data_IF_331605101809
#
_entry.id   IF_331605101809
#
_cell.length_a   1.000
_cell.length_b   1.000
_cell.length_c   1.000
_cell.angle_alpha   90.00
_cell.angle_beta   90.00
_cell.angle_gamma   90.00
#
_symmetry.space_group_name_H-M   'P 1'
#
loop_
_entity.id
_entity.type
_entity.pdbx_description
1 polymer ?
#
# COMPACT_ATOMS: atom_id res chain seq x y z
N UNK A 1 25.50 34.10 51.94
CA UNK A 1 25.24 35.27 52.76
C UNK A 1 24.00 35.84 51.95
N UNK A 2 23.16 36.66 52.15
CA UNK A 2 21.71 37.07 51.63
C UNK A 2 20.78 36.46 50.41
N UNK A 3 19.76 35.60 51.00
CA UNK A 3 18.02 36.00 51.17
C UNK A 3 17.86 37.21 50.56
N UNK A 4 16.60 36.98 49.61
CA UNK A 4 15.53 37.80 49.66
C UNK A 4 14.60 37.96 48.24
N UNK A 5 13.78 37.23 48.39
CA UNK A 5 12.42 37.71 49.14
C UNK A 5 10.98 37.60 48.29
N UNK A 6 9.88 36.80 48.63
CA UNK A 6 8.78 36.59 47.47
C UNK A 6 7.97 37.67 47.35
N UNK A 7 7.03 37.33 46.15
CA UNK A 7 5.99 38.18 46.11
C UNK A 7 5.20 37.37 45.57
N UNK A 8 3.86 37.28 46.12
CA UNK A 8 2.32 36.71 45.70
C UNK A 8 2.06 37.95 45.05
N UNK A 9 0.96 37.92 43.90
CA UNK A 9 0.15 38.57 43.52
C UNK A 9 -1.09 37.90 43.22
N UNK A 10 -1.91 37.56 43.78
CA UNK A 10 -3.69 37.13 43.35
C UNK A 10 -3.98 37.97 42.65
N UNK A 11 -5.28 37.84 41.77
CA UNK A 11 -6.37 38.22 40.64
C UNK A 11 -7.09 37.36 40.26
N UNK A 12 -8.20 37.52 41.45
CA UNK A 12 -9.46 36.50 40.65
C UNK A 12 -10.48 37.45 39.98
N UNK A 13 -10.61 36.69 38.99
CA UNK A 13 -11.90 37.52 38.33
C UNK A 13 -12.42 36.57 37.84
N UNK A 14 -13.35 36.01 37.99
CA UNK A 14 -15.06 36.00 37.86
C UNK A 14 -15.36 35.83 36.85
N UNK A 15 -16.08 34.47 36.43
CA UNK A 15 -17.17 33.43 35.98
C UNK A 15 -18.22 34.38 34.43
N UNK A 16 -18.37 34.13 33.65
CA UNK A 16 -19.51 34.29 33.11
C UNK A 16 -20.07 32.70 32.26
N UNK A 17 -20.91 32.33 32.29
CA UNK A 17 -21.28 30.77 31.83
C UNK A 17 -21.98 31.68 30.92
N UNK A 18 -21.91 31.07 29.70
CA UNK A 18 -22.89 31.48 28.18
C UNK A 18 -23.31 30.03 27.57
N UNK A 19 -23.88 28.93 28.04
CA UNK A 19 -25.10 28.48 27.78
C UNK A 19 -25.79 28.90 26.29
N UNK A 20 -24.93 28.30 25.34
CA UNK A 20 -25.40 28.37 23.72
C UNK A 20 -26.03 27.05 23.11
N UNK A 21 -27.41 26.55 23.87
CA UNK A 21 -27.87 25.72 22.98
C UNK A 21 -28.00 25.62 21.50
N UNK A 22 -27.02 25.33 20.28
CA UNK A 22 -27.05 25.43 19.20
C UNK A 22 -27.78 24.08 18.67
N UNK A 23 -29.31 23.69 18.77
CA UNK A 23 -29.88 22.97 18.03
C UNK A 23 -29.72 22.80 16.59
N UNK A 24 -28.73 22.03 16.15
CA UNK A 24 -28.55 21.21 14.58
C UNK A 24 -30.12 21.27 14.09
N UNK A 25 -30.54 22.11 13.24
CA UNK A 25 -31.44 21.17 11.95
C UNK A 25 -31.02 20.31 11.53
N UNK A 26 -31.99 18.98 11.39
CA UNK A 26 -31.47 18.39 10.65
C UNK A 26 -31.76 19.08 9.16
N UNK A 27 -30.64 18.74 8.47
CA UNK A 27 -31.33 18.89 6.89
C UNK A 27 -31.69 17.64 6.23
N UNK A 28 -33.18 18.73 5.72
CA UNK A 28 -33.72 17.16 5.16
C UNK A 28 -32.91 16.87 3.85
N UNK A 29 -32.58 15.67 3.86
CA UNK A 29 -31.75 14.85 2.62
C UNK A 29 -33.09 14.70 1.61
N UNK A 30 -32.40 15.21 0.30
CA UNK A 30 -33.32 15.22 -0.96
C UNK A 30 -34.06 13.32 -1.33
N UNK A 31 -35.35 13.52 -1.31
CA UNK A 31 -35.97 12.29 -2.15
C UNK A 31 -35.73 11.37 -2.68
N UNK A 32 -35.18 9.59 -2.29
CA UNK A 32 -34.58 8.68 -3.06
C UNK A 32 -35.29 8.89 -4.63
N UNK A 33 -34.52 8.59 -5.51
CA UNK A 33 -35.83 8.45 -6.76
C UNK A 33 -35.99 7.09 -6.74
N UNK A 34 -37.48 6.72 -7.41
CA UNK A 34 -37.88 5.94 -7.28
C UNK A 34 -37.50 4.37 -8.38
N UNK A 35 -36.96 3.27 -7.42
CA UNK A 35 -36.91 1.98 -7.61
C UNK A 35 -37.63 1.21 -8.68
N UNK A 36 -37.22 1.47 -9.97
CA UNK A 36 -37.96 0.89 -10.77
C UNK A 36 -37.65 -0.62 -10.90
N UNK A 37 -38.42 -1.65 -10.67
CA UNK A 37 -38.29 -2.96 -10.13
C UNK A 37 -39.20 -3.56 -11.48
N UNK A 38 -38.86 -3.93 -12.47
CA UNK A 38 -39.08 -4.52 -13.71
C UNK A 38 -39.08 -5.95 -13.88
N UNK A 39 -39.66 -7.27 -13.62
CA UNK A 39 -38.91 -8.41 -13.73
C UNK A 39 -39.47 -8.98 -15.37
N UNK A 40 -38.83 -9.34 -16.17
CA UNK A 40 -38.50 -9.56 -17.01
C UNK A 40 -38.04 -10.93 -17.25
N UNK A 41 -38.80 -12.04 -16.68
CA UNK A 41 -38.27 -13.47 -17.40
C UNK A 41 -38.15 -13.50 -19.02
N UNK A 42 -36.81 -13.93 -19.12
CA UNK A 42 -35.90 -14.32 -20.57
C UNK A 42 -34.84 -14.71 -20.16
N UNK A 43 -35.36 -16.55 -20.00
CA UNK A 43 -34.36 -17.56 -20.29
C UNK A 43 -33.85 -17.17 -21.57
N UNK A 44 -32.51 -17.23 -21.57
CA UNK A 44 -32.26 -17.29 -22.38
C UNK A 44 -30.19 -18.22 -22.06
N UNK A 45 -30.23 -18.96 -21.76
CA UNK A 45 -28.92 -19.95 -21.54
C UNK A 45 -27.87 -19.14 -22.46
N UNK A 46 -27.23 -18.55 -21.97
CA UNK A 46 -25.80 -18.00 -22.62
C UNK A 46 -24.71 -18.90 -22.34
N UNK A 47 -24.53 -20.08 -22.76
CA UNK A 47 -23.52 -20.85 -22.47
C UNK A 47 -22.20 -19.60 -22.31
N UNK A 48 -21.78 -19.70 -21.48
CA UNK A 48 -20.44 -18.67 -20.57
C UNK A 48 -19.23 -19.43 -21.43
N UNK A 49 -19.06 -19.60 -22.71
CA UNK A 49 -18.16 -20.10 -23.53
C UNK A 49 -16.71 -19.03 -22.40
N UNK A 50 -15.80 -19.24 -21.46
CA UNK A 50 -14.61 -18.44 -21.31
C UNK A 50 -13.83 -18.32 -22.33
N UNK A 51 -13.97 -17.33 -23.19
CA UNK A 51 -13.05 -16.65 -24.05
C UNK A 51 -11.85 -16.62 -22.84
N UNK A 52 -11.11 -16.97 -22.65
CA UNK A 52 -9.92 -17.03 -21.94
C UNK A 52 -9.08 -15.48 -22.38
N UNK A 53 -9.38 -14.57 -21.74
CA UNK A 53 -8.97 -13.17 -22.01
C UNK A 53 -7.49 -13.14 -22.00
N UNK A 54 -7.22 -13.39 -23.39
CA UNK A 54 -5.68 -13.12 -23.28
C UNK A 54 -5.00 -11.99 -23.12
N UNK A 55 -4.29 -11.75 -21.86
CA UNK A 55 -3.49 -10.68 -21.43
C UNK A 55 -2.98 -9.77 -22.34
N UNK A 56 -3.36 -8.62 -22.68
CA UNK A 56 -2.48 -8.11 -23.34
C UNK A 56 -1.04 -7.64 -23.54
N UNK A 57 0.03 -7.80 -24.07
CA UNK A 57 1.40 -8.48 -23.93
C UNK A 57 1.66 -7.02 -23.01
N UNK A 58 2.79 -6.82 -22.07
CA UNK A 58 3.42 -6.19 -21.45
C UNK A 58 2.18 -5.60 -20.38
N UNK A 59 1.23 -6.12 -20.31
CA UNK A 59 0.32 -5.32 -18.85
C UNK A 59 0.31 -5.68 -17.73
N UNK A 60 -0.20 -5.47 -16.72
CA UNK A 60 0.03 -5.54 -15.74
C UNK A 60 -0.81 -7.46 -15.43
N UNK A 61 -1.90 -7.63 -16.24
CA UNK A 61 -2.51 -8.78 -16.68
C UNK A 61 -1.21 -9.54 -16.90
N UNK A 62 -1.28 -9.85 -17.75
CA UNK A 62 -0.11 -10.39 -18.30
C UNK A 62 1.41 -10.46 -17.59
N UNK A 63 1.49 -9.79 -16.89
CA UNK A 63 2.90 -9.55 -15.45
C UNK A 63 2.53 -10.99 -14.57
N UNK A 64 1.31 -10.44 -13.90
CA UNK A 64 1.09 -11.23 -12.78
C UNK A 64 0.84 -12.94 -13.66
N UNK A 65 -0.05 -13.26 -14.82
CA UNK A 65 0.22 -14.64 -15.18
C UNK A 65 1.46 -15.18 -15.41
N UNK A 66 2.96 -13.81 -15.68
CA UNK A 66 3.56 -14.77 -16.57
C UNK A 66 4.99 -15.17 -15.03
N UNK A 67 5.04 -14.52 -14.19
CA UNK A 67 5.75 -14.47 -12.92
C UNK A 67 5.06 -14.96 -12.09
N UNK A 68 6.02 -15.93 -11.23
CA UNK A 68 5.50 -16.91 -9.93
C UNK A 68 4.91 -15.70 -8.55
N UNK A 69 5.54 -14.96 -8.41
CA UNK A 69 4.69 -13.43 -7.77
C UNK A 69 5.10 -12.13 -8.03
N UNK A 70 4.03 -11.03 -7.62
CA UNK A 70 4.32 -9.68 -7.99
C UNK A 70 5.59 -9.19 -7.12
N UNK A 71 5.56 -10.01 -5.78
CA UNK A 71 6.38 -9.44 -4.56
C UNK A 71 7.51 -10.54 -4.01
N UNK A 72 8.62 -10.21 -3.36
CA UNK A 72 9.27 -11.21 -2.38
C UNK A 72 8.98 -10.15 -0.80
N UNK A 73 10.00 -11.14 0.31
CA UNK A 73 9.16 -11.25 1.35
C UNK A 73 10.44 -10.96 2.11
N UNK A 74 10.39 -10.90 3.33
CA UNK A 74 11.78 -10.11 4.05
C UNK A 74 11.61 -10.63 5.55
N UNK A 75 12.90 -11.09 5.65
CA UNK A 75 13.05 -11.21 7.47
C UNK A 75 12.70 -10.34 8.27
N UNK A 76 12.34 -10.69 9.44
CA UNK A 76 12.34 -9.27 10.46
C UNK A 76 13.39 -8.74 10.48
N UNK A 77 13.36 -6.99 10.23
CA UNK A 77 14.30 -5.78 10.51
C UNK A 77 15.11 -6.45 9.20
N UNK A 78 15.11 -6.75 8.65
CA UNK A 78 15.82 -7.51 7.30
C UNK A 78 14.95 -6.74 5.88
N UNK A 79 16.42 -6.31 4.87
CA UNK A 79 16.69 -5.65 3.02
C UNK A 79 17.33 -7.14 2.25
N UNK A 80 17.65 -8.11 3.15
CA UNK A 80 18.39 -9.40 2.50
C UNK A 80 16.91 -9.93 1.52
N UNK A 81 18.00 -10.36 0.11
CA UNK A 81 16.88 -11.23 -0.64
C UNK A 81 17.36 -12.69 -0.48
N UNK A 82 16.62 -13.27 -0.40
CA UNK A 82 16.64 -14.92 0.23
C UNK A 82 16.80 -15.59 -1.27
N UNK A 83 16.63 -16.87 -1.57
CA UNK A 83 17.13 -17.85 -2.13
C UNK A 83 15.39 -18.01 -2.95
N UNK A 84 14.54 -17.61 -2.57
CA UNK A 84 12.71 -17.69 -3.21
C UNK A 84 13.03 -16.86 -3.44
N UNK A 85 13.06 -15.21 -3.02
CA UNK A 85 12.63 -13.77 -3.68
C UNK A 85 13.84 -14.14 -4.87
N UNK A 86 14.59 -14.37 -4.79
CA UNK A 86 15.68 -14.22 -6.15
C UNK A 86 15.63 -15.27 -7.18
N UNK A 87 14.30 -16.38 -6.92
CA UNK A 87 13.59 -17.13 -7.81
C UNK A 87 12.57 -16.28 -8.62
N UNK A 88 11.89 -15.51 -7.64
CA UNK A 88 10.90 -14.87 -7.97
C UNK A 88 11.19 -12.95 -8.97
N UNK A 89 12.69 -13.12 -8.43
CA UNK A 89 12.75 -11.61 -8.88
C UNK A 89 13.64 -12.08 -10.71
N UNK A 90 14.34 -13.49 -10.40
CA UNK A 90 14.83 -13.78 -11.89
C UNK A 90 13.59 -13.93 -13.19
N UNK A 91 12.84 -14.85 -12.75
CA UNK A 91 11.32 -14.23 -13.83
C UNK A 91 10.48 -12.78 -13.93
N UNK A 92 10.92 -11.77 -12.81
CA UNK A 92 10.36 -11.07 -13.07
C UNK A 92 11.04 -9.49 -14.23
N UNK A 93 12.63 -10.19 -13.69
CA UNK A 93 13.56 -9.76 -15.03
C UNK A 93 13.56 -10.44 -16.03
N UNK A 94 13.32 -11.42 -16.33
CA UNK A 94 12.77 -12.35 -17.60
C UNK A 94 11.87 -11.61 -18.05
N UNK A 95 10.62 -11.44 -17.81
CA UNK A 95 9.32 -10.79 -18.43
C UNK A 95 9.96 -9.32 -18.69
N UNK A 96 10.45 -8.22 -17.50
CA UNK A 96 10.90 -7.08 -18.24
C UNK A 96 12.15 -7.10 -19.36
N UNK A 97 12.37 -8.07 -19.25
CA UNK A 97 13.74 -7.75 -20.57
C UNK A 97 12.45 -8.28 -21.72
N UNK A 98 11.42 -9.14 -21.82
CA UNK A 98 10.60 -9.06 -23.05
C UNK A 98 9.79 -8.48 -23.45
N UNK A 99 9.84 -7.52 -22.65
CA UNK A 99 8.83 -6.33 -22.29
C UNK A 99 9.51 -4.66 -22.08
N UNK A 100 10.22 -4.27 -23.37
CA UNK A 100 11.41 -3.64 -22.84
C UNK A 100 11.01 -1.99 -22.63
N UNK A 101 9.77 -1.80 -23.02
CA UNK A 101 9.15 -0.59 -22.89
C UNK A 101 7.87 -0.55 -21.95
N UNK A 102 8.00 -1.08 -20.78
CA UNK A 102 7.31 -1.15 -19.63
C UNK A 102 8.33 -0.61 -18.53
N UNK A 103 7.62 0.09 -17.99
CA UNK A 103 8.64 0.91 -16.86
C UNK A 103 7.27 0.19 -15.25
N UNK A 104 7.95 -0.23 -14.17
CA UNK A 104 7.43 -0.57 -12.78
C UNK A 104 7.66 0.29 -11.64
N UNK A 105 6.97 0.29 -10.90
CA UNK A 105 7.16 1.01 -9.16
C UNK A 105 7.77 0.18 -8.60
N UNK A 106 8.81 -0.09 -7.86
CA UNK A 106 8.60 -1.17 -6.66
C UNK A 106 8.66 -0.32 -5.47
N UNK A 107 7.40 -0.77 -4.77
CA UNK A 107 6.72 -0.54 -3.68
C UNK A 107 7.59 -1.42 -2.44
N UNK A 108 8.22 -0.69 -1.50
CA UNK A 108 8.64 -1.12 -0.35
C UNK A 108 8.04 -1.09 1.31
N UNK A 109 7.62 -2.42 1.54
CA UNK A 109 6.70 -2.24 2.61
C UNK A 109 7.47 -2.62 4.25
N UNK A 110 6.78 -2.49 5.64
CA UNK A 110 6.96 -2.98 6.44
C UNK A 110 6.03 -3.64 7.22
N UNK A 111 6.42 -4.12 8.57
CA UNK A 111 5.28 -4.61 9.49
C UNK A 111 5.23 -3.28 10.37
N UNK A 112 4.00 -3.63 10.86
CA UNK A 112 3.48 -1.91 12.06
C UNK A 112 4.62 -2.11 13.47
N UNK A 113 5.56 -2.44 13.79
CA UNK A 113 6.32 -2.24 14.77
C UNK A 113 7.33 -1.49 14.42
N UNK A 114 7.85 -0.71 15.12
CA UNK A 114 8.54 0.69 14.95
C UNK A 114 8.17 1.78 15.00
N UNK A 115 8.86 2.79 14.76
CA UNK A 115 8.58 3.95 14.40
C UNK A 115 8.09 4.22 12.68
N UNK A 116 7.10 5.16 12.61
CA UNK A 116 6.85 5.78 11.06
C UNK A 116 8.07 5.66 10.11
N UNK A 117 8.72 6.34 10.83
CA UNK A 117 10.41 7.21 10.26
C UNK A 117 10.92 6.12 9.71
N UNK A 118 11.19 5.07 11.01
CA UNK A 118 12.29 4.01 11.04
C UNK A 118 11.45 2.84 9.43
N UNK A 119 10.40 2.49 9.68
CA UNK A 119 9.49 2.09 8.75
C UNK A 119 9.77 2.27 7.40
N UNK A 120 9.48 3.57 7.42
CA UNK A 120 10.00 4.19 5.94
C UNK A 120 11.38 4.10 5.41
N UNK A 121 12.17 4.35 6.16
CA UNK A 121 13.37 4.21 5.56
C UNK A 121 13.88 2.63 5.42
N UNK A 122 13.37 1.56 6.41
CA UNK A 122 13.32 0.25 5.93
C UNK A 122 12.61 -0.48 4.98
N UNK A 123 11.39 -0.03 4.40
CA UNK A 123 10.60 -0.07 3.31
C UNK A 123 11.71 0.47 1.73
N UNK A 124 12.21 1.81 2.14
CA UNK A 124 12.98 2.14 0.66
C UNK A 124 14.20 1.41 0.85
N UNK A 125 14.96 0.90 2.02
CA UNK A 125 15.75 -0.18 1.71
C UNK A 125 15.67 -1.35 0.92
N UNK A 126 14.32 -2.29 1.45
CA UNK A 126 13.87 -2.97 0.71
C UNK A 126 13.21 -3.37 -0.76
N UNK A 127 12.73 -1.84 -1.58
CA UNK A 127 12.73 -1.44 -2.72
C UNK A 127 13.76 -1.07 -3.48
N UNK A 128 14.78 -0.96 -2.51
CA UNK A 128 15.74 -0.34 -3.32
C UNK A 128 16.56 -2.01 -3.46
N UNK A 129 16.85 -2.78 -2.28
CA UNK A 129 17.08 -3.93 -2.43
C UNK A 129 16.94 -5.06 -3.72
N UNK A 130 15.00 -5.11 -4.40
CA UNK A 130 14.45 -6.15 -5.38
C UNK A 130 15.18 -4.86 -6.61
N UNK A 131 15.29 -3.40 -6.57
CA UNK A 131 15.50 -2.60 -7.52
C UNK A 131 17.20 -2.95 -8.04
N UNK A 132 17.69 -2.81 -7.32
CA UNK A 132 19.73 -3.09 -7.36
C UNK A 132 19.69 -4.80 -7.82
N UNK A 133 18.68 -5.43 -7.63
CA UNK A 133 19.00 -7.02 -8.19
C UNK A 133 18.51 -7.32 -9.21
N UNK A 134 16.63 -6.57 -9.59
CA UNK A 134 17.14 -6.59 -11.38
C UNK A 134 17.62 -5.78 -11.85
N UNK A 135 18.08 -4.60 -11.56
CA UNK A 135 19.35 -4.11 -12.28
C UNK A 135 20.70 -5.27 -12.85
N UNK A 136 20.96 -5.97 -11.72
CA UNK A 136 21.91 -6.62 -11.94
C UNK A 136 22.08 -7.70 -12.83
N UNK A 137 20.43 -8.30 -13.02
CA UNK A 137 19.72 -9.09 -14.24
C UNK A 137 19.54 -8.18 -15.43
N UNK A 138 19.82 -6.79 -15.66
CA UNK A 138 20.16 -6.09 -16.95
C UNK A 138 18.90 -5.51 -17.07
N UNK A 139 17.93 -5.34 -16.18
CA UNK A 139 16.59 -4.48 -16.16
C UNK A 139 17.02 -2.92 -16.27
N UNK A 140 17.18 -1.85 -16.99
CA UNK A 140 17.48 -0.81 -16.86
C UNK A 140 16.92 0.19 -15.83
N UNK A 141 17.66 0.45 -14.80
CA UNK A 141 17.29 1.39 -13.33
C UNK A 141 16.40 2.79 -13.83
N UNK A 142 16.36 2.93 -15.39
CA UNK A 142 15.51 4.25 -15.62
C UNK A 142 14.33 3.97 -16.00
N UNK A 143 14.01 2.14 -15.57
CA UNK A 143 12.57 2.31 -16.29
C UNK A 143 12.06 1.42 -14.51
N UNK A 144 12.78 1.52 -13.41
CA UNK A 144 12.65 1.45 -12.56
C UNK A 144 12.25 2.31 -11.67
N UNK A 145 11.30 2.76 -10.88
CA UNK A 145 10.80 4.06 -9.78
C UNK A 145 10.86 3.01 -8.56
N UNK A 146 11.58 3.98 -7.32
CA UNK A 146 10.85 3.18 -5.73
C UNK A 146 10.88 3.95 -5.14
N UNK A 147 9.65 3.25 -4.38
CA UNK A 147 8.55 4.38 -3.15
C UNK A 147 8.58 3.52 -2.03
N UNK A 148 8.48 3.70 -0.91
CA UNK A 148 8.44 3.39 0.25
C UNK A 148 7.13 3.85 0.70
N UNK A 149 6.19 3.25 1.05
CA UNK A 149 5.16 3.05 2.24
C UNK A 149 5.58 2.89 3.78
N UNK A 150 6.38 2.45 4.05
CA UNK A 150 6.43 1.79 5.19
C UNK A 150 5.77 0.94 5.73
N UNK A 151 4.95 1.51 7.44
CA UNK A 151 4.09 0.71 7.59
C UNK A 151 2.60 1.17 7.16
N UNK A 152 2.30 1.64 6.59
CA UNK A 152 1.26 2.64 6.15
C UNK A 152 0.16 2.28 4.49
N UNK A 153 0.53 1.00 4.25
CA UNK A 153 -0.70 0.17 3.51
C UNK A 153 0.00 -1.42 3.78
N UNK A 154 -0.71 -1.93 4.82
CA UNK A 154 -0.35 -3.42 5.11
C UNK A 154 -1.17 -4.21 4.36
N UNK A 155 -1.24 -5.45 3.90
CA UNK A 155 -1.46 -6.32 3.20
C UNK A 155 -2.48 -6.84 3.64
N UNK A 156 -2.36 -7.11 5.21
CA UNK A 156 -2.51 -8.23 6.22
C UNK A 156 -2.81 -7.58 7.40
N UNK A 157 -4.02 -7.34 8.10
CA UNK A 157 -4.63 -6.58 9.37
C UNK A 157 -4.21 -8.05 9.82
N UNK A 158 -3.47 -7.55 11.21
CA UNK A 158 -3.48 -7.93 12.22
C UNK A 158 -1.99 -7.92 13.09
N UNK A 159 -1.91 -8.20 14.14
CA UNK A 159 -0.73 -8.16 15.05
C UNK A 159 -0.54 -9.62 15.34
N UNK A 160 0.03 -10.25 15.19
CA UNK A 160 0.79 -11.49 14.53
C UNK A 160 1.67 -11.89 13.49
N UNK A 161 2.88 -12.55 14.00
CA UNK A 161 4.03 -13.14 13.13
C UNK A 161 3.48 -13.67 11.85
N UNK A 162 2.35 -13.84 11.16
CA UNK A 162 1.68 -14.33 10.12
C UNK A 162 0.79 -12.71 9.08
N UNK A 163 0.44 -11.80 10.32
CA UNK A 163 0.62 -10.82 9.51
C UNK A 163 1.66 -10.25 9.46
N UNK A 164 2.29 -9.90 9.97
CA UNK A 164 3.58 -9.00 9.99
C UNK A 164 4.61 -9.74 8.75
N UNK A 165 4.22 -11.08 8.63
CA UNK A 165 5.52 -11.76 7.31
C UNK A 165 4.88 -11.26 6.22
N UNK A 166 3.67 -10.88 6.07
CA UNK A 166 3.07 -10.95 4.71
C UNK A 166 3.35 -9.05 4.99
N UNK A 167 3.08 -8.59 5.39
CA UNK A 167 3.87 -7.10 5.59
C UNK A 167 4.88 -6.39 5.12
N UNK A 168 6.05 -7.82 5.02
CA UNK A 168 7.45 -7.29 5.31
C UNK A 168 7.78 -7.65 3.36
N UNK A 169 7.28 -6.97 2.86
CA UNK A 169 6.93 -7.13 1.55
C UNK A 169 7.94 -6.23 0.43
N UNK A 170 8.08 -6.46 -0.58
CA UNK A 170 8.52 -5.78 -1.72
C UNK A 170 7.54 -6.23 -2.81
N UNK A 171 6.80 -5.26 -3.19
CA UNK A 171 5.95 -5.34 -4.59
C UNK A 171 6.71 -5.10 -6.02
N UNK A 172 6.41 -5.66 -6.84
CA UNK A 172 6.71 -5.10 -8.31
C UNK A 172 5.05 -4.69 -8.82
N UNK A 173 5.08 -3.66 -9.18
CA UNK A 173 3.61 -2.75 -9.56
C UNK A 173 4.33 -2.76 -11.10
N UNK A 174 3.50 -2.78 -12.13
CA UNK A 174 3.00 -2.95 -13.33
C UNK A 174 1.83 -1.69 -13.55
N UNK A 175 2.35 -0.50 -14.54
CA UNK A 175 0.85 0.59 -14.39
C UNK A 175 -0.01 -0.16 -15.23
N UNK A 176 -1.01 -0.01 -15.20
CA UNK A 176 -2.42 0.06 -15.80
C UNK A 176 -2.39 0.56 -17.28
#
# INVERSE_FOLDING_TARGET
MKKRTASLMAAALVLSLTAGCSSRRAQDLPPEPPSSSTPTDGETGTQDGGVGETALPGSRADFLQSVPADRILFAFDSYDIDSESRRILDAQAQWLSANPNVRVTIEGHADERGTREYNLALGDRRANAAKNYLAARGVPASRMNTVSWGKERPEALGSDENAWAQNRRSVTVVPE
#
